data_IF_978129962081
#
_entry.id   IF_978129962081
#
_cell.length_a   1.000
_cell.length_b   1.000
_cell.length_c   1.000
_cell.angle_alpha   90.00
_cell.angle_beta   90.00
_cell.angle_gamma   90.00
#
_symmetry.space_group_name_H-M   'P 1'
#
loop_
_entity.id
_entity.type
_entity.pdbx_description
1 polymer ?
#
# COMPACT_ATOMS: atom_id res chain seq x y z
N UNK A 1 -0.23 -19.15 1.71
CA UNK A 1 0.84 -18.91 2.35
C UNK A 1 1.81 -18.73 1.28
N UNK A 2 2.94 -19.65 1.21
CA UNK A 2 3.97 -20.24 0.21
C UNK A 2 3.53 -19.16 -1.11
N UNK A 3 2.56 -19.66 -2.00
CA UNK A 3 1.91 -18.76 -3.22
C UNK A 3 2.16 -17.55 -2.80
N UNK A 4 1.36 -16.54 -1.92
CA UNK A 4 1.54 -15.47 -1.20
C UNK A 4 3.35 -14.71 -1.36
N UNK A 5 3.74 -15.35 -0.76
CA UNK A 5 5.62 -15.15 -0.63
C UNK A 5 5.91 -15.02 -1.67
N UNK A 6 5.99 -16.37 -2.57
CA UNK A 6 6.64 -16.77 -3.57
C UNK A 6 6.47 -15.22 -4.57
N UNK A 7 4.80 -14.60 -4.90
CA UNK A 7 4.60 -13.80 -5.81
C UNK A 7 4.95 -12.69 -5.34
N UNK A 8 4.90 -12.13 -3.80
CA UNK A 8 5.21 -11.00 -3.32
C UNK A 8 7.06 -10.68 -3.05
N UNK A 9 7.73 -11.59 -3.10
CA UNK A 9 8.87 -11.49 -3.15
C UNK A 9 9.67 -11.28 -4.83
N UNK A 10 9.10 -11.76 -5.80
CA UNK A 10 9.06 -11.35 -7.24
C UNK A 10 8.80 -10.29 -7.76
N UNK A 11 7.34 -10.10 -6.89
CA UNK A 11 6.46 -8.36 -7.14
C UNK A 11 7.57 -7.92 -6.47
N UNK A 12 8.01 -7.43 -5.29
CA UNK A 12 8.69 -6.81 -4.79
C UNK A 12 10.63 -6.39 -5.32
N UNK A 13 10.91 -7.61 -5.91
CA UNK A 13 12.38 -7.40 -6.83
C UNK A 13 11.64 -6.18 -7.57
N UNK A 14 10.35 -6.48 -8.63
CA UNK A 14 10.31 -5.75 -9.94
C UNK A 14 9.72 -4.45 -9.20
N UNK A 15 8.89 -4.09 -8.51
CA UNK A 15 8.21 -3.15 -8.23
C UNK A 15 9.73 -1.49 -8.19
N UNK A 16 10.69 -2.26 -7.38
CA UNK A 16 11.67 -1.12 -6.96
C UNK A 16 12.23 -0.96 -8.47
N UNK A 17 12.35 -1.10 -9.00
CA UNK A 17 12.52 -1.11 -10.72
C UNK A 17 11.82 0.12 -11.33
N UNK A 18 10.52 -0.89 -11.32
CA UNK A 18 9.18 -0.12 -12.00
C UNK A 18 9.19 1.67 -11.51
N UNK A 19 9.14 1.27 -10.09
CA UNK A 19 8.88 2.91 -9.13
C UNK A 19 10.44 3.95 -10.19
N UNK A 20 11.89 3.28 -10.55
CA UNK A 20 12.46 4.65 -10.96
C UNK A 20 12.15 4.97 -12.38
N UNK A 21 10.87 3.99 -13.05
CA UNK A 21 10.83 4.45 -14.40
C UNK A 21 9.63 5.16 -14.51
N UNK A 22 8.42 4.45 -13.69
CA UNK A 22 6.94 5.08 -13.90
C UNK A 22 6.49 5.94 -13.05
N UNK A 23 7.51 6.54 -11.89
CA UNK A 23 7.48 7.16 -10.99
C UNK A 23 6.25 6.42 -9.40
N UNK A 24 6.30 7.27 -8.42
CA UNK A 24 6.23 6.41 -7.65
C UNK A 24 4.46 6.85 -7.43
N UNK A 25 4.13 7.74 -7.36
CA UNK A 25 2.37 8.12 -7.63
C UNK A 25 2.06 6.95 -8.52
N UNK A 26 2.27 6.98 -9.40
CA UNK A 26 2.07 5.69 -10.56
C UNK A 26 1.55 4.16 -10.15
N UNK A 27 2.96 3.86 -9.55
CA UNK A 27 2.41 2.49 -8.71
C UNK A 27 1.46 2.21 -7.64
N UNK A 28 1.79 3.60 -7.05
CA UNK A 28 0.12 3.56 -5.99
C UNK A 28 -0.90 3.86 -6.46
N UNK A 29 -1.45 4.72 -7.27
CA UNK A 29 -2.76 4.41 -7.89
C UNK A 29 -2.80 3.28 -8.56
N UNK A 30 -1.79 2.36 -9.42
CA UNK A 30 -2.10 1.27 -9.77
C UNK A 30 -2.20 0.07 -8.67
N UNK A 31 -1.88 0.02 -7.67
CA UNK A 31 -1.91 -0.81 -6.74
C UNK A 31 -3.12 -0.48 -6.12
N UNK A 32 -3.65 0.65 -5.96
CA UNK A 32 -5.05 1.03 -5.28
C UNK A 32 -6.38 0.17 -6.32
N UNK A 33 -6.31 0.63 -7.47
CA UNK A 33 -6.92 -0.22 -8.72
C UNK A 33 -7.15 -1.60 -8.57
N UNK A 34 -6.02 -2.35 -8.30
CA UNK A 34 -5.56 -3.30 -8.70
C UNK A 34 -6.92 -4.16 -7.53
N UNK A 35 -6.10 -2.89 -6.17
CA UNK A 35 -6.88 -3.59 -4.60
C UNK A 35 -8.39 -3.55 -4.59
N UNK A 36 -8.93 -2.25 -5.27
CA UNK A 36 -10.12 -2.10 -5.51
C UNK A 36 -11.18 -3.12 -6.44
N UNK A 37 -10.18 -3.56 -7.19
CA UNK A 37 -10.76 -4.64 -8.30
C UNK A 37 -11.26 -5.80 -7.78
N UNK A 38 -10.08 -6.26 -6.80
CA UNK A 38 -9.92 -7.82 -5.97
C UNK A 38 -11.33 -7.54 -4.97
N UNK A 39 -11.33 -6.43 -4.20
CA UNK A 39 -12.16 -6.32 -3.10
C UNK A 39 -13.78 -6.22 -3.78
N UNK A 40 -14.00 -5.89 -4.66
CA UNK A 40 -15.11 -5.79 -5.09
C UNK A 40 -15.63 -7.45 -6.19
N UNK A 41 -14.38 -8.02 -6.09
CA UNK A 41 -14.52 -9.14 -7.18
C UNK A 41 -14.84 -10.05 -5.91
N UNK A 42 -14.18 -9.94 -4.52
CA UNK A 42 -14.34 -11.03 -3.35
C UNK A 42 -15.61 -10.74 -3.16
N UNK A 43 -16.49 -9.42 -3.20
CA UNK A 43 -18.02 -8.94 -2.54
C UNK A 43 -18.75 -9.56 -3.12
N UNK A 44 -18.84 -9.55 -3.95
CA UNK A 44 -19.22 -9.89 -5.44
C UNK A 44 -19.30 -11.36 -5.75
N UNK A 45 -18.26 -12.41 -5.84
CA UNK A 45 -18.00 -13.77 -6.16
C UNK A 45 -18.16 -14.59 -4.31
N UNK A 46 -19.31 -15.66 -5.05
CA UNK A 46 -18.82 -16.80 -4.20
C UNK A 46 -18.53 -17.57 -4.18
N UNK A 47 -17.57 -18.24 -2.86
CA UNK A 47 -16.67 -19.32 -3.34
C UNK A 47 -17.35 -20.75 -3.38
N UNK A 48 -17.25 -21.04 -4.80
CA UNK A 48 -17.69 -22.28 -5.32
C UNK A 48 -16.43 -24.05 -5.52
N UNK A 49 -16.38 -24.66 -4.53
CA UNK A 49 -15.47 -25.81 -4.21
C UNK A 49 -15.01 -26.26 -5.87
N UNK A 50 -15.61 -26.01 -6.97
CA UNK A 50 -14.67 -26.27 -7.93
C UNK A 50 -13.89 -25.28 -8.66
N UNK A 51 -13.86 -23.72 -7.92
CA UNK A 51 -13.06 -22.86 -8.74
C UNK A 51 -11.87 -22.62 -7.38
N UNK A 52 -11.34 -23.45 -6.97
CA UNK A 52 -9.72 -23.10 -6.68
C UNK A 52 -8.83 -22.67 -7.35
N UNK A 53 -8.84 -22.49 -8.49
CA UNK A 53 -8.14 -22.12 -9.53
C UNK A 53 -7.78 -20.37 -9.23
N UNK A 54 -9.07 -20.25 -9.23
CA UNK A 54 -9.58 -18.35 -8.82
C UNK A 54 -9.03 -18.01 -7.52
N UNK A 55 -9.04 -18.84 -6.52
CA UNK A 55 -8.77 -18.27 -5.40
C UNK A 55 -7.08 -17.69 -5.17
N UNK A 56 -5.85 -18.99 -6.13
CA UNK A 56 -4.53 -18.92 -6.42
C UNK A 56 -4.30 -17.15 -7.13
N UNK A 57 -5.36 -17.06 -8.50
CA UNK A 57 -5.28 -15.82 -9.15
C UNK A 57 -5.48 -14.87 -8.33
N UNK A 58 -6.63 -14.81 -7.32
CA UNK A 58 -6.80 -13.63 -6.43
C UNK A 58 -5.59 -13.40 -5.46
N UNK A 59 -4.78 -14.07 -4.86
CA UNK A 59 -3.78 -14.40 -4.02
C UNK A 59 -2.71 -13.74 -4.75
N UNK A 60 -2.28 -14.29 -5.70
CA UNK A 60 -1.23 -13.82 -6.49
C UNK A 60 -1.33 -12.58 -7.07
N UNK A 61 -2.58 -11.67 -7.28
CA UNK A 61 -2.72 -10.63 -7.34
C UNK A 61 -2.34 -9.96 -6.69
N UNK A 62 -3.34 -10.24 -5.69
CA UNK A 62 -3.36 -9.29 -4.16
C UNK A 62 -2.03 -9.33 -3.60
N UNK A 63 -0.67 -10.45 -3.38
CA UNK A 63 0.32 -10.02 -3.47
C UNK A 63 1.13 -9.38 -4.51
N UNK A 64 1.19 -8.91 -5.61
CA UNK A 64 1.28 -8.04 -6.36
C UNK A 64 1.13 -6.24 -5.42
N UNK A 65 -0.02 -6.36 -5.53
CA UNK A 65 -0.80 -5.27 -4.54
C UNK A 65 0.13 -4.49 -3.46
N UNK A 66 0.35 -5.43 -2.56
CA UNK A 66 0.98 -5.82 -1.11
C UNK A 66 2.59 -5.53 -1.15
N UNK A 67 3.17 -6.16 -2.34
CA UNK A 67 4.44 -5.51 -2.65
C UNK A 67 4.83 -4.03 -3.18
N UNK A 68 3.83 -3.49 -3.61
CA UNK A 68 3.73 -2.48 -3.59
C UNK A 68 3.85 -1.48 -2.99
N UNK A 69 2.45 -1.54 -1.60
CA UNK A 69 2.39 -1.29 -0.60
C UNK A 69 3.67 -0.99 -0.06
N UNK A 70 4.21 -1.96 0.68
CA UNK A 70 5.36 -2.20 1.57
C UNK A 70 6.22 -1.37 0.82
N UNK A 71 7.35 -2.06 -0.12
CA UNK A 71 7.90 -1.45 -0.83
C UNK A 71 7.90 0.02 -1.00
N UNK A 72 6.84 0.90 -1.66
CA UNK A 72 6.65 2.31 -2.21
C UNK A 72 6.38 2.86 -0.45
N UNK A 73 5.81 2.33 0.25
CA UNK A 73 5.32 2.42 1.47
C UNK A 73 6.55 3.42 2.28
N UNK A 74 7.71 2.72 2.41
CA UNK A 74 8.97 2.35 3.21
C UNK A 74 9.69 3.11 2.54
N UNK A 75 9.71 3.53 1.25
CA UNK A 75 10.42 4.23 0.19
C UNK A 75 9.97 5.60 1.05
N UNK A 76 8.69 6.03 0.70
CA UNK A 76 8.28 7.44 1.25
C UNK A 76 9.03 8.15 2.27
N UNK A 77 8.68 7.35 3.41
CA UNK A 77 9.14 7.91 4.88
C UNK A 77 10.74 7.99 4.84
N UNK A 78 11.46 7.12 4.38
CA UNK A 78 13.05 7.33 3.74
C UNK A 78 13.33 8.47 3.16
N UNK A 79 12.20 9.33 1.71
CA UNK A 79 12.42 10.44 1.45
C UNK A 79 12.54 11.63 1.72
N UNK A 80 11.22 11.06 2.59
CA UNK A 80 10.58 12.33 3.00
C UNK A 80 11.41 13.22 5.11
N UNK A 81 12.09 12.43 5.18
CA UNK A 81 12.72 12.62 7.08
C UNK A 81 14.18 12.00 6.95
N UNK A 82 14.82 12.79 5.66
CA UNK A 82 16.07 12.28 5.95
C UNK A 82 17.44 12.87 7.17
N UNK A 83 17.12 13.68 8.25
CA UNK A 83 17.55 14.01 9.08
C UNK A 83 17.14 13.27 10.55
N UNK A 84 15.58 12.19 10.40
CA UNK A 84 15.17 11.56 11.70
C UNK A 84 14.74 10.35 11.07
N UNK A 85 15.34 9.69 10.48
CA UNK A 85 14.67 8.59 9.73
C UNK A 85 14.20 7.51 10.42
N UNK A 86 15.12 7.62 11.64
CA UNK A 86 15.32 6.21 12.37
C UNK A 86 13.73 6.60 13.43
N UNK A 87 13.76 7.77 13.78
CA UNK A 87 12.48 7.90 14.05
C UNK A 87 11.26 8.02 13.58
N UNK A 88 11.45 8.61 12.30
CA UNK A 88 10.16 8.06 11.02
C UNK A 88 9.90 6.76 11.22
N UNK A 89 10.59 5.70 10.75
CA UNK A 89 10.51 3.93 10.64
C UNK A 89 10.16 3.72 11.64
N UNK A 90 10.51 3.96 12.64
CA UNK A 90 9.94 3.81 14.17
C UNK A 90 8.32 4.01 14.63
N UNK A 91 8.10 5.03 13.95
CA UNK A 91 6.85 5.33 14.57
C UNK A 91 5.89 4.79 13.21
N UNK A 92 6.04 4.69 12.01
CA UNK A 92 5.51 3.89 10.95
C UNK A 92 5.42 2.71 11.36
N UNK A 93 6.43 1.72 11.81
CA UNK A 93 6.34 0.03 12.34
C UNK A 93 4.86 0.12 13.50
N UNK A 94 5.13 1.01 14.23
CA UNK A 94 4.35 1.49 15.51
C UNK A 94 3.00 1.24 14.92
N UNK A 95 2.61 1.97 14.19
CA UNK A 95 1.64 2.12 13.79
C UNK A 95 0.62 0.96 12.60
N UNK A 96 1.99 0.65 11.78
CA UNK A 96 1.33 -0.89 11.06
C UNK A 96 1.06 -2.06 12.25
N UNK A 97 2.13 -2.23 13.36
CA UNK A 97 1.80 -3.10 14.19
C UNK A 97 0.18 -3.03 15.04
N UNK A 98 0.07 -1.69 15.48
CA UNK A 98 -1.12 -1.73 16.04
C UNK A 98 -2.75 -1.79 15.10
N UNK A 99 -2.35 -1.31 13.30
CA UNK A 99 -3.29 -2.11 12.68
C UNK A 99 -3.33 -3.44 12.90
N UNK A 100 -2.36 -4.46 12.92
CA UNK A 100 -2.44 -6.02 12.62
C UNK A 100 -2.80 -6.18 13.91
N UNK A 101 -2.80 -5.67 15.42
CA UNK A 101 -2.95 -6.41 16.46
C UNK A 101 -4.81 -5.68 16.96
N UNK A 102 -5.22 -4.80 16.37
CA UNK A 102 -6.84 -4.15 16.03
C UNK A 102 -7.23 -5.43 15.36
N UNK A 103 -6.83 -5.78 14.10
CA UNK A 103 -7.22 -6.79 13.71
C UNK A 103 -7.78 -8.34 13.82
N UNK A 104 -6.26 -8.21 14.74
CA UNK A 104 -6.13 -9.62 15.14
C UNK A 104 -7.47 -9.93 16.11
N UNK A 105 -7.59 -9.15 17.15
CA UNK A 105 -8.22 -9.13 18.26
C UNK A 105 -10.15 -9.27 17.43
N UNK A 106 -9.88 -8.48 16.40
CA UNK A 106 -12.13 -9.01 15.75
C UNK A 106 -11.89 -10.00 15.07
N UNK A 107 -10.57 -10.30 14.48
CA UNK A 107 -10.54 -11.22 13.08
C UNK A 107 -11.89 -12.60 13.41
N UNK A 108 -11.32 -13.34 15.15
CA UNK A 108 -12.76 -14.27 14.94
C UNK A 108 -14.13 -13.88 15.23
N UNK A 109 -14.97 -12.56 15.55
CA UNK A 109 -16.11 -11.83 15.39
C UNK A 109 -16.45 -11.20 14.29
N UNK A 110 -16.07 -10.22 13.70
CA UNK A 110 -16.30 -10.06 12.38
C UNK A 110 -16.65 -11.37 11.43
N UNK A 111 -17.58 -10.58 10.46
CA UNK A 111 -18.20 -11.47 9.27
C UNK A 111 -17.75 -11.39 7.83
N UNK A 112 -16.72 -11.95 7.38
CA UNK A 112 -16.01 -11.78 6.16
C UNK A 112 -16.54 -10.64 4.91
N UNK A 113 -17.87 -10.62 5.09
CA UNK A 113 -18.29 -9.26 4.39
C UNK A 113 -18.18 -7.90 4.62
N UNK A 114 -18.29 -8.00 6.20
CA UNK A 114 -18.07 -6.75 6.60
C UNK A 114 -16.62 -6.33 6.97
N UNK A 115 -15.67 -7.49 6.78
CA UNK A 115 -14.31 -6.87 6.85
C UNK A 115 -13.76 -6.58 5.31
N UNK A 116 -14.60 -6.92 4.47
CA UNK A 116 -13.91 -6.38 3.43
C UNK A 116 -14.75 -4.95 2.81
N UNK A 117 -15.93 -4.54 3.67
CA UNK A 117 -16.36 -3.68 3.53
C UNK A 117 -15.24 -2.65 4.09
N UNK A 118 -15.15 -3.06 5.55
CA UNK A 118 -14.23 -1.81 6.44
C UNK A 118 -13.05 -1.28 5.71
N UNK A 119 -12.36 -2.46 4.60
CA UNK A 119 -11.05 -2.77 4.06
C UNK A 119 -11.29 -1.90 2.81
N UNK A 120 -12.37 -1.72 1.92
CA UNK A 120 -12.32 -0.78 1.12
C UNK A 120 -12.81 0.68 1.94
N UNK A 121 -13.34 0.72 2.46
CA UNK A 121 -13.58 2.29 3.59
C UNK A 121 -12.11 2.47 3.66
N UNK A 122 -11.56 1.81 4.45
CA UNK A 122 -9.89 2.26 4.87
C UNK A 122 -9.15 2.45 3.56
N UNK A 123 -9.18 1.52 2.14
CA UNK A 123 -8.71 1.55 1.04
C UNK A 123 -8.91 3.60 0.71
N UNK A 124 -9.81 3.75 0.88
CA UNK A 124 -10.22 5.13 0.49
C UNK A 124 -9.84 6.31 0.78
N UNK A 125 -10.24 6.09 2.46
CA UNK A 125 -9.39 7.22 3.33
C UNK A 125 -7.85 7.90 2.92
N UNK A 126 -7.34 6.09 2.95
CA UNK A 126 -6.12 5.75 2.64
C UNK A 126 -5.23 6.58 1.37
N UNK A 127 -6.27 6.40 0.51
CA UNK A 127 -5.66 7.08 -0.50
C UNK A 127 -5.94 8.64 -0.89
N UNK A 128 -7.40 9.30 -0.16
CA UNK A 128 -7.56 10.60 0.23
C UNK A 128 -6.20 11.31 1.00
N UNK A 129 -6.00 10.49 2.07
CA UNK A 129 -4.59 10.84 3.38
C UNK A 129 -2.98 11.49 2.07
N UNK A 130 -3.61 10.11 1.42
CA UNK A 130 -2.06 10.42 -0.02
C UNK A 130 -2.12 11.07 -0.35
N UNK A 131 -3.36 11.53 -1.67
CA UNK A 131 -3.62 12.29 -2.37
C UNK A 131 -3.54 14.01 -1.41
N UNK A 132 -3.75 14.22 -0.40
CA UNK A 132 -3.36 15.80 0.64
C UNK A 132 -1.78 15.54 0.54
N UNK A 133 -1.11 14.16 0.94
CA UNK A 133 0.42 14.13 1.15
C UNK A 133 1.04 14.99 0.18
N UNK A 134 0.71 14.29 -1.13
CA UNK A 134 1.37 14.94 -2.31
C UNK A 134 0.61 16.23 -2.79
N UNK A 135 -0.18 16.97 -2.64
CA UNK A 135 -0.71 17.98 -2.79
C UNK A 135 0.10 19.18 -2.17
N UNK A 136 0.46 18.73 -0.95
CA UNK A 136 1.46 19.22 0.03
C UNK A 136 2.69 19.41 -0.21
N UNK A 137 3.26 18.41 -0.79
CA UNK A 137 4.48 18.09 -1.53
C UNK A 137 4.95 18.59 -2.53
N UNK A 138 3.54 19.00 -3.95
CA UNK A 138 4.15 19.73 -4.68
C UNK A 138 3.97 20.83 -4.11
N UNK A 139 2.70 21.90 -3.51
CA UNK A 139 3.02 22.94 -2.89
C UNK A 139 4.31 23.31 -2.28
N UNK A 140 4.96 22.73 -1.56
CA UNK A 140 6.29 22.98 -1.16
C UNK A 140 7.57 23.18 -2.21
N UNK A 141 7.13 22.21 -3.08
CA UNK A 141 8.51 22.18 -3.90
C UNK A 141 7.93 23.99 -5.01
N UNK A 142 7.13 24.00 -5.16
CA UNK A 142 6.55 25.65 -5.84
C UNK A 142 7.01 26.77 -4.89
N UNK A 143 6.92 26.38 -3.43
CA UNK A 143 7.44 27.46 -2.74
C UNK A 143 8.88 27.58 -2.57
N UNK A 144 9.69 26.44 -3.01
CA UNK A 144 11.60 26.46 -2.15
C UNK A 144 12.25 26.59 -3.71
N UNK A 145 12.07 27.05 -4.45
CA UNK A 145 12.72 26.88 -5.99
C UNK A 145 13.59 28.28 -5.87
N UNK A 146 14.08 28.48 -4.53
CA UNK A 146 15.27 29.90 -4.86
C UNK A 146 16.17 30.16 -3.74
N UNK A 147 16.24 29.45 -2.85
CA UNK A 147 17.30 29.50 -1.71
C UNK A 147 18.38 28.69 -1.49
N UNK A 148 18.58 27.36 -2.48
CA UNK A 148 19.90 26.80 -2.12
C UNK A 148 20.83 27.50 -3.03
N UNK A 149 20.76 28.84 -3.93
CA UNK A 149 21.78 29.53 -4.63
C UNK A 149 22.59 30.18 -3.51
N UNK A 150 22.22 30.65 -1.92
CA UNK A 150 22.92 31.79 -1.78
C UNK A 150 23.31 31.44 -0.42
N UNK A 151 23.86 29.92 -0.55
CA UNK A 151 24.55 29.76 0.85
C UNK A 151 25.75 28.94 0.11
N UNK A 152 27.12 29.83 -0.52
CA UNK A 152 28.36 28.75 -0.36
C UNK A 152 29.03 30.18 -0.16
#
# INVERSE_FOLDING_TARGET
>A
MIGFGVCDSIASFTVGYLEKYAGRLFCFIFAAIVNYSLLITMILWGPAESQTYVIFLIVAVWSLADAVWQTTGWAIYGTLFTKDDEAAFSNRALWEDTGYFIFFLYASTIVVRTSLILLLVYLTVSMICYGILELLEYNKRKVQPVREETVN
#
